data_IF_509056453782
#
_entry.id   IF_509056453782
#
_cell.length_a   1.000
_cell.length_b   1.000
_cell.length_c   1.000
_cell.angle_alpha   90.00
_cell.angle_beta   90.00
_cell.angle_gamma   90.00
#
_symmetry.space_group_name_H-M   'P 1'
#
loop_
_entity.id
_entity.type
_entity.pdbx_description
1 polymer ?
#
# COMPACT_ATOMS: atom_id res chain seq x y z
N UNK A 1 19.93 -25.21 -27.45
CA UNK A 1 18.66 -24.95 -27.49
C UNK A 1 17.91 -24.46 -26.30
N UNK A 2 18.57 -23.29 -26.08
CA UNK A 2 17.83 -22.36 -24.61
C UNK A 2 18.27 -20.75 -25.07
N UNK A 3 17.77 -20.08 -25.36
CA UNK A 3 17.69 -18.48 -25.91
C UNK A 3 16.48 -17.69 -26.12
N UNK A 4 15.31 -18.59 -25.48
CA UNK A 4 13.99 -17.62 -26.44
C UNK A 4 13.55 -17.35 -25.04
N UNK A 5 13.35 -17.68 -23.61
CA UNK A 5 12.63 -17.30 -22.95
C UNK A 5 12.81 -15.88 -22.21
N UNK A 6 14.45 -15.63 -22.77
CA UNK A 6 14.29 -13.91 -21.63
C UNK A 6 13.53 -13.29 -22.71
N UNK A 7 14.05 -13.39 -23.73
CA UNK A 7 12.92 -11.97 -24.55
C UNK A 7 11.78 -11.73 -24.43
N UNK A 8 10.95 -13.17 -24.40
CA UNK A 8 9.50 -12.85 -24.12
C UNK A 8 8.94 -12.52 -22.45
N UNK A 9 10.08 -12.82 -21.92
CA UNK A 9 9.48 -12.06 -20.39
C UNK A 9 10.51 -11.04 -20.47
N UNK A 10 11.15 -10.35 -20.97
CA UNK A 10 11.60 -8.59 -21.29
C UNK A 10 10.57 -8.05 -21.52
N UNK A 11 10.29 -8.38 -23.07
CA UNK A 11 9.04 -8.22 -23.56
C UNK A 11 7.32 -7.67 -22.96
N UNK A 12 7.16 -8.60 -21.99
CA UNK A 12 6.22 -9.13 -20.77
C UNK A 12 6.40 -8.39 -19.56
N UNK A 13 7.80 -7.98 -18.78
CA UNK A 13 8.32 -6.93 -18.27
C UNK A 13 8.12 -5.39 -18.57
N UNK A 14 8.11 -4.92 -19.87
CA UNK A 14 7.99 -3.71 -20.56
C UNK A 14 6.90 -3.77 -20.56
N UNK A 15 5.69 -4.36 -21.23
CA UNK A 15 4.21 -4.18 -21.04
C UNK A 15 3.56 -3.90 -20.22
N UNK A 16 4.05 -5.03 -18.87
CA UNK A 16 3.09 -4.60 -17.41
C UNK A 16 4.34 -3.41 -16.63
N UNK A 17 5.17 -2.69 -17.39
CA UNK A 17 5.51 -1.96 -16.61
C UNK A 17 6.91 -2.12 -15.36
N UNK A 18 7.05 -3.45 -15.28
CA UNK A 18 8.03 -3.64 -14.14
C UNK A 18 9.56 -4.00 -14.42
N UNK A 19 10.80 -3.98 -13.63
CA UNK A 19 11.65 -4.31 -13.92
C UNK A 19 12.20 -5.19 -13.04
N UNK A 20 12.46 -6.66 -14.34
CA UNK A 20 13.37 -7.71 -13.84
C UNK A 20 14.65 -7.38 -13.35
N UNK A 21 14.99 -7.86 -12.49
CA UNK A 21 16.07 -7.88 -11.64
C UNK A 21 16.58 -9.25 -11.03
N UNK A 22 17.78 -9.72 -11.63
CA UNK A 22 18.03 -11.16 -11.79
C UNK A 22 18.87 -11.19 -11.01
N UNK A 23 19.08 -12.46 -10.06
CA UNK A 23 20.42 -12.52 -8.94
C UNK A 23 21.18 -12.95 -9.51
N UNK A 24 22.63 -13.25 -9.12
CA UNK A 24 23.71 -14.00 -9.46
C UNK A 24 23.67 -15.38 -9.48
N UNK A 25 23.90 -16.30 -10.65
CA UNK A 25 23.56 -17.67 -10.23
C UNK A 25 23.94 -18.49 -9.14
N UNK A 26 25.08 -18.13 -8.18
CA UNK A 26 25.02 -18.62 -7.58
C UNK A 26 24.95 -18.09 -5.64
N UNK A 27 23.92 -16.98 -6.13
CA UNK A 27 23.70 -16.53 -4.54
C UNK A 27 22.03 -17.06 -4.60
N UNK A 28 21.49 -18.05 -3.75
CA UNK A 28 20.83 -18.81 -3.50
C UNK A 28 20.13 -17.84 -2.36
N UNK A 29 20.61 -17.20 -1.57
CA UNK A 29 20.46 -16.47 -0.32
C UNK A 29 19.63 -15.20 -0.38
N UNK A 30 19.69 -14.91 -1.74
CA UNK A 30 18.95 -13.29 -2.05
C UNK A 30 17.29 -13.90 -1.88
N UNK A 31 17.03 -15.03 -2.87
CA UNK A 31 15.87 -15.85 -3.02
C UNK A 31 14.82 -16.59 -1.77
N UNK A 32 15.68 -16.95 -1.07
CA UNK A 32 15.70 -17.29 0.28
C UNK A 32 13.71 -17.37 0.92
N UNK A 33 13.33 -15.92 1.08
CA UNK A 33 12.42 -15.48 1.54
C UNK A 33 10.77 -16.10 0.23
N UNK A 34 11.38 -16.46 -0.78
CA UNK A 34 10.42 -16.74 -1.80
C UNK A 34 10.18 -18.20 -1.60
N UNK A 35 11.71 -19.31 -1.55
CA UNK A 35 11.82 -20.52 -1.59
C UNK A 35 11.34 -21.03 -0.27
N UNK A 36 10.65 -19.99 0.91
CA UNK A 36 10.64 -20.34 2.51
C UNK A 36 9.24 -20.46 1.86
N UNK A 37 8.77 -19.12 1.56
CA UNK A 37 7.02 -18.55 0.72
C UNK A 37 6.39 -20.10 0.25
N UNK A 38 7.15 -20.43 -1.10
CA UNK A 38 6.98 -21.69 -1.58
C UNK A 38 6.35 -23.34 -0.60
N UNK A 39 7.83 -23.00 0.28
CA UNK A 39 7.90 -24.34 1.37
C UNK A 39 6.19 -24.25 2.45
N UNK A 40 5.88 -23.14 2.95
CA UNK A 40 5.13 -22.82 3.69
C UNK A 40 3.69 -23.25 2.47
N UNK A 41 3.39 -22.47 1.33
CA UNK A 41 2.17 -22.87 0.76
C UNK A 41 2.04 -24.17 0.15
N UNK A 42 3.19 -24.68 -0.37
CA UNK A 42 2.98 -26.43 -0.45
C UNK A 42 2.52 -27.07 1.12
N UNK A 43 3.23 -26.86 2.36
CA UNK A 43 3.12 -27.51 3.54
C UNK A 43 0.97 -27.56 3.72
N UNK A 44 0.43 -25.86 3.61
CA UNK A 44 -0.48 -25.77 3.73
C UNK A 44 -1.33 -26.72 2.52
N UNK A 45 -0.87 -26.59 1.53
CA UNK A 45 -2.05 -27.38 0.51
C UNK A 45 -1.92 -28.81 0.96
N UNK A 46 -0.72 -29.67 1.02
CA UNK A 46 -0.34 -30.90 1.79
C UNK A 46 -1.50 -31.62 3.05
N UNK A 47 -1.22 -30.49 4.15
CA UNK A 47 -1.84 -30.72 5.56
C UNK A 47 -3.62 -30.56 5.34
N UNK A 48 -4.26 -29.16 4.73
CA UNK A 48 -5.55 -29.29 3.70
C UNK A 48 -5.63 -30.61 3.25
N UNK A 49 -5.13 -31.09 2.19
CA UNK A 49 -5.58 -32.48 1.20
C UNK A 49 -5.93 -33.24 2.72
N UNK A 50 -4.71 -33.31 3.41
CA UNK A 50 -5.27 -34.46 4.67
C UNK A 50 -6.01 -34.34 5.47
N UNK A 51 -6.67 -33.21 5.59
CA UNK A 51 -7.75 -33.04 6.50
C UNK A 51 -9.25 -33.00 5.52
N UNK A 52 -8.78 -33.22 4.43
CA UNK A 52 -10.27 -32.98 3.41
C UNK A 52 -10.87 -31.50 3.44
N UNK A 53 -10.17 -30.40 3.92
CA UNK A 53 -10.71 -29.25 4.15
C UNK A 53 -10.22 -28.39 2.85
N UNK A 54 -11.24 -27.16 2.64
CA UNK A 54 -11.18 -26.14 1.58
C UNK A 54 -9.60 -25.48 1.11
N UNK A 55 -8.60 -25.92 0.19
CA UNK A 55 -7.47 -25.14 0.43
C UNK A 55 -7.51 -23.70 0.20
N UNK A 56 -8.36 -22.91 -0.31
CA UNK A 56 -8.86 -21.77 -0.46
C UNK A 56 -8.83 -21.24 1.33
N UNK A 57 -9.61 -21.79 2.02
CA UNK A 57 -10.20 -21.58 3.37
C UNK A 57 -8.58 -21.32 3.98
N UNK A 58 -7.99 -22.37 3.77
CA UNK A 58 -6.51 -22.26 4.41
C UNK A 58 -5.77 -21.06 3.98
N UNK A 59 -5.50 -21.16 3.28
CA UNK A 59 -5.24 -19.61 2.76
C UNK A 59 -5.19 -18.26 2.93
N UNK A 60 -7.04 -18.77 2.78
CA UNK A 60 -7.22 -17.16 3.61
C UNK A 60 -7.19 -17.26 5.10
N UNK A 61 -6.88 -17.99 6.43
CA UNK A 61 -6.63 -18.49 7.56
C UNK A 61 -5.00 -17.33 7.51
N UNK A 62 -4.18 -18.45 6.89
CA UNK A 62 -2.81 -17.94 7.03
C UNK A 62 -2.22 -16.48 6.47
N UNK A 63 -3.49 -15.81 5.82
CA UNK A 63 -3.09 -14.65 5.31
C UNK A 63 -3.24 -13.49 6.82
N UNK A 64 -4.88 -14.39 7.53
CA UNK A 64 -4.92 -13.53 8.30
C UNK A 64 -4.06 -13.96 9.98
N UNK A 65 -3.31 -14.71 10.22
CA UNK A 65 -2.59 -15.64 10.86
C UNK A 65 -1.63 -14.51 11.14
N UNK A 66 -1.05 -13.29 12.48
CA UNK A 66 -0.14 -12.74 12.72
C UNK A 66 0.60 -13.79 12.97
N UNK A 67 2.00 -13.44 12.76
CA UNK A 67 3.17 -13.95 12.62
C UNK A 67 4.02 -13.66 13.39
N UNK A 68 4.19 -14.46 14.87
CA UNK A 68 4.82 -13.59 16.20
C UNK A 68 4.44 -12.45 16.28
N UNK A 69 5.29 -11.73 16.55
CA UNK A 69 5.41 -9.94 16.90
C UNK A 69 5.01 -8.87 15.52
N UNK A 70 5.14 -9.77 14.53
CA UNK A 70 4.19 -9.05 12.90
C UNK A 70 3.20 -9.05 12.84
N UNK A 71 2.16 -8.02 11.92
CA UNK A 71 0.97 -8.12 11.66
C UNK A 71 1.04 -9.52 10.59
N UNK A 72 -0.28 -9.70 10.12
CA UNK A 72 -0.44 -10.79 9.80
C UNK A 72 -0.02 -10.16 8.18
N UNK A 73 0.34 -11.07 7.01
CA UNK A 73 0.20 -11.35 5.76
C UNK A 73 -0.62 -10.06 5.16
N UNK A 74 -1.91 -10.07 5.19
CA UNK A 74 -3.04 -9.59 4.93
C UNK A 74 -3.04 -7.91 5.54
N UNK A 75 -2.61 -8.08 6.71
CA UNK A 75 -2.42 -6.52 7.15
C UNK A 75 -1.53 -6.31 6.94
N UNK A 76 -0.15 -6.80 6.65
CA UNK A 76 1.02 -5.81 5.65
C UNK A 76 0.78 -5.07 4.62
N UNK A 77 -0.05 -5.75 3.63
CA UNK A 77 -0.85 -5.83 2.55
C UNK A 77 -1.79 -4.79 2.30
N UNK A 78 -2.93 -5.11 3.26
CA UNK A 78 -3.60 -3.99 3.01
C UNK A 78 -4.52 -3.49 4.09
N UNK A 79 -3.74 -3.38 5.05
CA UNK A 79 -3.75 -3.07 6.62
C UNK A 79 -5.03 -3.20 7.34
N UNK A 80 -5.69 -3.92 7.04
CA UNK A 80 -7.12 -4.86 7.84
C UNK A 80 -6.70 -6.29 7.57
N UNK A 81 -7.95 -7.03 8.24
CA UNK A 81 -7.94 -8.34 8.15
C UNK A 81 -9.19 -8.89 7.37
N UNK A 82 -8.89 -9.97 6.97
CA UNK A 82 -9.83 -10.44 6.06
C UNK A 82 -10.81 -11.11 6.79
N UNK A 83 -11.98 -11.18 6.29
CA UNK A 83 -13.48 -12.01 6.80
C UNK A 83 -12.98 -13.25 7.14
N UNK A 84 -12.99 -14.29 8.19
CA UNK A 84 -12.68 -14.95 8.81
C UNK A 84 -13.77 -15.97 8.75
N UNK A 85 -13.71 -16.94 9.04
CA UNK A 85 -15.17 -18.09 9.80
C UNK A 85 -15.38 -17.47 11.26
N UNK A 86 -14.33 -17.17 12.09
CA UNK A 86 -14.44 -16.85 13.33
C UNK A 86 -14.79 -15.57 13.12
N UNK A 87 -15.94 -15.25 14.54
CA UNK A 87 -17.09 -14.42 14.19
C UNK A 87 -15.90 -13.36 14.82
N UNK A 88 -15.86 -11.75 14.60
CA UNK A 88 -14.80 -10.62 14.56
C UNK A 88 -16.37 -9.35 14.13
N UNK A 89 -15.87 -8.43 14.94
CA UNK A 89 -16.09 -6.88 14.94
C UNK A 89 -15.81 -6.63 13.37
N UNK A 90 -16.48 -5.80 13.27
CA UNK A 90 -16.07 -4.71 11.56
C UNK A 90 -14.86 -4.04 11.88
N UNK A 91 -14.71 -3.57 12.97
CA UNK A 91 -13.28 -2.53 13.28
C UNK A 91 -12.36 -2.98 12.81
N UNK A 92 -11.87 -4.30 12.84
CA UNK A 92 -10.25 -4.84 12.06
C UNK A 92 -10.18 -5.31 10.54
N UNK A 93 -11.48 -5.35 9.96
CA UNK A 93 -12.01 -5.50 8.32
C UNK A 93 -11.82 -4.15 7.76
N UNK A 94 -12.01 -3.02 8.52
CA UNK A 94 -11.72 -1.55 7.85
C UNK A 94 -10.08 -1.71 7.43
N UNK A 95 -9.55 -0.86 5.91
CA UNK A 95 -8.37 -0.60 6.35
C UNK A 95 -8.16 0.99 7.31
N UNK A 96 -7.01 0.30 8.17
CA UNK A 96 -6.46 1.44 8.57
C UNK A 96 -5.94 2.59 8.20
N UNK A 97 -7.00 3.42 7.44
CA UNK A 97 -6.68 4.97 7.03
C UNK A 97 -6.05 5.99 7.68
N UNK A 98 -5.05 7.39 7.66
CA UNK A 98 -4.93 8.42 7.94
C UNK A 98 -6.40 9.30 7.86
N UNK A 99 -6.87 10.11 9.05
CA UNK A 99 -7.40 11.58 8.12
C UNK A 99 -6.36 12.31 8.26
N UNK A 100 -7.30 13.69 6.99
CA UNK A 100 -6.69 14.54 7.28
C UNK A 100 -6.37 15.73 8.29
N UNK A 101 -5.20 16.23 8.37
CA UNK A 101 -5.06 17.19 9.61
C UNK A 101 -4.70 16.33 10.23
N UNK A 102 -4.01 14.86 10.20
CA UNK A 102 -3.91 14.14 11.49
C UNK A 102 -2.32 14.34 11.29
N UNK A 103 -1.94 14.62 12.57
CA UNK A 103 -0.18 14.67 12.78
C UNK A 103 0.11 13.84 12.79
N UNK A 104 1.55 13.39 11.83
CA UNK A 104 2.25 11.87 11.86
C UNK A 104 4.08 12.78 11.75
N UNK A 105 4.38 11.15 11.64
CA UNK A 105 6.21 11.79 11.28
C UNK A 105 6.22 10.93 10.31
N UNK A 106 7.23 11.45 9.18
CA UNK A 106 7.46 10.82 7.93
C UNK A 106 9.11 10.27 8.32
N UNK A 107 9.48 9.29 7.63
CA UNK A 107 10.63 8.43 7.04
C UNK A 107 10.87 8.88 6.27
N UNK A 108 12.58 9.75 6.94
CA UNK A 108 13.11 9.95 5.85
C UNK A 108 14.82 10.05 6.14
N UNK A 109 15.58 9.19 5.16
CA UNK A 109 17.14 8.58 5.75
C UNK A 109 16.73 7.87 7.09
N UNK A 110 16.15 7.10 7.73
CA UNK A 110 16.40 6.87 9.06
C UNK A 110 15.99 7.82 10.04
N UNK A 111 15.58 9.10 9.73
CA UNK A 111 15.24 9.92 10.62
C UNK A 111 13.40 10.09 10.54
N UNK A 112 12.97 10.17 11.85
CA UNK A 112 11.39 10.47 11.48
C UNK A 112 11.07 11.76 12.14
N UNK A 113 11.21 12.60 10.96
CA UNK A 113 10.32 13.83 11.32
C UNK A 113 9.01 13.93 11.42
N UNK A 114 8.14 15.72 11.94
CA UNK A 114 7.17 15.75 12.16
C UNK A 114 6.69 16.11 10.62
N UNK A 115 4.99 15.76 10.16
CA UNK A 115 4.55 16.45 9.11
C UNK A 115 2.94 16.17 9.45
N UNK A 116 2.20 16.43 8.67
CA UNK A 116 0.83 16.74 9.14
C UNK A 116 0.16 16.09 7.15
N UNK A 117 -0.62 15.40 7.74
CA UNK A 117 -1.48 15.21 6.38
C UNK A 117 -2.47 16.01 5.92
N UNK A 118 -2.16 16.19 4.42
CA UNK A 118 -3.03 17.59 3.93
C UNK A 118 -4.33 16.50 3.10
N UNK A 119 -3.93 15.52 2.45
CA UNK A 119 -5.10 14.95 1.57
C UNK A 119 -4.47 12.76 1.38
N UNK A 120 -5.30 12.05 0.60
CA UNK A 120 -5.39 10.78 0.24
C UNK A 120 -4.72 11.67 -1.00
N UNK A 121 -3.90 10.30 -1.54
CA UNK A 121 -3.05 10.56 -2.71
C UNK A 121 -4.22 9.63 -3.70
N UNK A 122 -4.15 9.90 -5.06
CA UNK A 122 -4.61 9.01 -5.79
C UNK A 122 -4.94 7.71 -5.72
N UNK A 123 -3.41 6.91 -5.49
CA UNK A 123 -2.96 5.77 -5.13
C UNK A 123 -3.60 5.47 -3.68
N UNK A 124 -4.05 3.80 -3.47
CA UNK A 124 -4.62 3.75 -1.99
C UNK A 124 -3.14 3.41 -0.96
N UNK A 125 -3.95 3.50 -0.46
CA UNK A 125 -2.87 3.57 0.78
C UNK A 125 -1.50 4.63 1.11
N UNK A 126 -1.42 5.62 -0.02
CA UNK A 126 -0.62 6.92 -0.47
C UNK A 126 -1.54 8.24 0.36
N UNK A 127 -0.49 8.67 0.56
CA UNK A 127 -1.12 10.59 1.22
C UNK A 127 0.09 11.40 0.67
N UNK A 128 -0.54 12.63 0.78
CA UNK A 128 0.31 13.57 0.86
C UNK A 128 0.45 14.45 2.39
N UNK A 129 1.87 14.39 2.19
CA UNK A 129 2.29 15.19 4.13
C UNK A 129 2.65 16.24 3.66
N UNK A 130 2.87 17.44 4.67
CA UNK A 130 3.34 18.53 4.48
C UNK A 130 4.24 18.53 5.87
N UNK A 131 5.79 18.51 5.69
CA UNK A 131 6.24 18.94 6.68
C UNK A 131 6.08 20.38 7.38
N UNK A 132 6.77 20.61 8.12
CA UNK A 132 6.82 22.06 9.28
C UNK A 132 7.53 22.92 8.15
N UNK A 133 8.44 22.55 7.35
CA UNK A 133 9.29 23.51 6.37
C UNK A 133 8.38 23.86 5.54
N UNK A 134 7.48 23.60 5.60
CA UNK A 134 6.28 23.70 4.27
C UNK A 134 6.47 22.59 2.98
N UNK A 135 7.40 21.87 2.84
CA UNK A 135 7.19 20.69 1.86
C UNK A 135 6.72 20.08 2.02
N UNK A 136 5.79 19.67 1.22
CA UNK A 136 5.21 18.51 0.49
C UNK A 136 5.66 17.34 -0.10
N UNK A 137 5.33 16.07 0.31
CA UNK A 137 5.73 14.63 -0.22
C UNK A 137 4.45 14.01 -0.04
N UNK A 138 4.55 12.94 -0.95
CA UNK A 138 4.32 11.87 -0.90
C UNK A 138 5.16 10.63 -0.74
N UNK A 139 3.86 10.04 0.33
CA UNK A 139 4.44 8.90 1.20
C UNK A 139 3.33 7.71 1.70
N UNK A 140 3.90 6.44 1.49
CA UNK A 140 3.01 5.06 1.52
C UNK A 140 2.80 5.12 2.83
N UNK A 141 1.35 4.62 3.36
CA UNK A 141 0.73 4.33 4.97
C UNK A 141 2.40 3.72 5.74
N UNK A 142 2.62 3.24 5.15
CA UNK A 142 4.09 2.20 6.14
C UNK A 142 5.27 3.04 6.47
N UNK A 143 5.03 4.43 5.46
CA UNK A 143 6.36 5.33 5.90
C UNK A 143 5.73 6.64 7.09
N UNK A 144 4.75 6.10 7.59
CA UNK A 144 3.91 7.29 8.12
C UNK A 144 3.37 6.57 9.55
N UNK A 145 3.93 7.47 10.81
CA UNK A 145 4.01 6.95 12.12
C UNK A 145 2.90 7.97 12.53
N UNK A 146 1.51 7.28 12.77
CA UNK A 146 0.52 8.20 13.57
C UNK A 146 1.50 8.72 14.91
N UNK A 147 1.23 9.94 15.28
CA UNK A 147 1.44 10.43 16.44
C UNK A 147 0.28 11.08 17.51
N UNK A 148 0.22 11.22 18.57
CA UNK A 148 -0.82 11.90 19.74
C UNK A 148 -0.70 13.15 19.64
N UNK A 149 0.41 13.51 19.05
CA UNK A 149 1.27 15.20 19.78
C UNK A 149 0.76 15.86 18.70
N UNK A 150 0.07 16.90 19.34
CA UNK A 150 -0.52 18.29 18.57
C UNK A 150 0.89 19.16 17.57
N UNK A 151 0.86 18.30 16.31
CA UNK A 151 1.84 19.35 15.65
C UNK A 151 1.56 20.74 15.49
N UNK A 152 2.23 21.60 15.81
CA UNK A 152 2.23 22.79 15.79
C UNK A 152 2.13 23.20 14.29
N UNK A 153 1.00 24.44 14.21
CA UNK A 153 0.89 24.86 13.17
C UNK A 153 1.83 25.16 12.09
N UNK A 154 2.42 24.74 11.03
CA UNK A 154 3.50 24.80 9.76
C UNK A 154 2.55 26.36 9.31
N UNK A 155 3.59 27.49 9.75
CA UNK A 155 3.22 28.75 8.86
C UNK A 155 2.89 28.84 7.98
N UNK A 156 1.83 29.49 7.33
CA UNK A 156 1.57 30.50 6.54
C UNK A 156 0.39 30.04 5.79
N UNK A 157 -0.73 30.65 5.53
CA UNK A 157 -1.86 30.24 4.84
C UNK A 157 -1.07 31.61 3.65
N UNK A 158 -0.69 30.76 2.91
CA UNK A 158 -1.24 31.53 1.94
C UNK A 158 -2.16 31.60 0.84
N UNK A 159 -3.41 32.14 0.34
CA UNK A 159 -4.91 32.56 0.06
C UNK A 159 -4.20 31.90 -1.21
N UNK A 160 -5.60 31.15 -1.56
CA UNK A 160 -6.23 30.39 -2.61
C UNK A 160 -7.35 31.17 -2.68
N UNK A 161 -7.17 32.56 -3.57
CA UNK A 161 -8.49 33.40 -3.40
C UNK A 161 -9.39 32.65 -4.59
N UNK A 162 -10.81 32.67 -4.23
CA UNK A 162 -11.35 32.25 -5.05
C UNK A 162 -11.86 33.39 -5.90
N UNK A 163 -11.31 32.72 -7.22
CA UNK A 163 -11.69 33.81 -8.69
C UNK A 163 -12.92 32.59 -9.15
N UNK A 164 -14.38 32.62 -8.79
CA UNK A 164 -15.05 32.68 -9.64
C UNK A 164 -15.41 33.57 -10.37
N UNK A 165 -15.47 34.29 -11.23
CA UNK A 165 -15.52 34.70 -11.80
C UNK A 165 -16.34 34.74 -13.15
N UNK A 166 -17.82 34.46 -13.14
CA UNK A 166 -19.06 34.44 -14.44
C UNK A 166 -18.84 36.02 -15.31
N UNK A 167 -19.14 35.61 -16.10
CA UNK A 167 -18.95 36.75 -17.36
C UNK A 167 -19.16 35.83 -18.65
N UNK A 168 -20.00 36.04 -19.65
CA UNK A 168 -21.37 36.19 -20.19
C UNK A 168 -22.00 35.11 -20.84
N UNK A 169 -22.71 35.32 -20.66
CA UNK A 169 -23.86 34.55 -21.38
C UNK A 169 -24.72 35.31 -22.90
N UNK A 170 -24.16 35.14 -24.14
CA UNK A 170 -24.91 35.28 -25.29
C UNK A 170 -24.33 34.35 -26.25
N UNK A 171 -24.76 33.66 -27.40
CA UNK A 171 -26.22 33.40 -27.62
C UNK A 171 -26.67 32.22 -27.80
N UNK A 172 -27.92 31.77 -27.89
CA UNK A 172 -28.79 31.05 -28.22
C UNK A 172 -28.55 30.92 -29.86
N UNK A 173 -28.89 29.47 -30.48
CA UNK A 173 -29.28 28.87 -31.52
C UNK A 173 -28.65 27.82 -32.29
N UNK A 174 -29.08 26.80 -32.40
CA UNK A 174 -30.89 26.52 -33.26
C UNK A 174 -30.25 25.01 -33.69
N UNK A 175 -31.52 24.07 -32.95
CA UNK A 175 -31.86 22.64 -34.50
C UNK A 175 -30.37 22.73 -34.83
N UNK A 176 -29.96 21.45 -35.17
CA UNK A 176 -30.83 20.08 -35.62
C UNK A 176 -30.17 18.59 -35.02
#
# INVERSE_FOLDING_TARGET
MVRNIEKEFEDFAKTWGFVHTTTSPHYPQSNGLAEKTVQIAKSILTKTKMDKKDPYLSLLEYRNIPVDNFKSPAQLLMSRRLRSILPTTNKPLLPKTLRTGQPVRIQERGLWKPAVIVHPANTERSYHVCTLDGQVYRRNRRQLLSTKEETVEPCGSANIEEEQNSNDSVASLSLF
#
